data_IF_249315555162
#
_entry.id   IF_249315555162
#
_cell.length_a   1.000
_cell.length_b   1.000
_cell.length_c   1.000
_cell.angle_alpha   90.00
_cell.angle_beta   90.00
_cell.angle_gamma   90.00
#
_symmetry.space_group_name_H-M   'P 1'
#
loop_
_entity.id
_entity.type
_entity.pdbx_description
1 polymer ?
#
# COMPACT_ATOMS: atom_id res chain seq x y z
N UNK A 1 -17.38 -10.07 -40.42
CA UNK A 1 -17.93 -9.13 -39.22
C UNK A 1 -19.12 -10.46 -39.00
N UNK A 2 -18.89 -11.97 -39.65
CA UNK A 2 -20.02 -13.07 -39.37
C UNK A 2 -19.02 -13.84 -37.96
N UNK A 3 -17.21 -13.75 -38.40
CA UNK A 3 -16.52 -14.27 -37.66
C UNK A 3 -16.27 -13.55 -36.30
N UNK A 4 -16.50 -12.62 -36.78
CA UNK A 4 -16.50 -12.18 -34.80
C UNK A 4 -17.70 -12.35 -33.74
N UNK A 5 -19.25 -12.13 -34.25
CA UNK A 5 -20.14 -12.46 -33.70
C UNK A 5 -19.99 -14.38 -33.24
N UNK A 6 -19.50 -14.91 -33.88
CA UNK A 6 -19.31 -16.86 -33.65
C UNK A 6 -18.25 -17.07 -32.37
N UNK A 7 -17.64 -16.08 -32.10
CA UNK A 7 -16.82 -16.75 -30.77
C UNK A 7 -17.60 -16.22 -29.51
N UNK A 8 -18.93 -15.12 -29.79
CA UNK A 8 -18.79 -15.13 -28.49
C UNK A 8 -20.40 -16.14 -27.64
N UNK A 9 -20.28 -16.91 -28.66
CA UNK A 9 -21.63 -18.40 -28.25
C UNK A 9 -21.35 -19.33 -27.54
N UNK A 10 -19.86 -20.02 -27.23
CA UNK A 10 -19.36 -20.27 -26.33
C UNK A 10 -18.43 -20.38 -25.38
N UNK A 11 -18.47 -19.67 -25.00
CA UNK A 11 -16.96 -18.83 -23.64
C UNK A 11 -18.01 -18.49 -23.25
N UNK A 12 -17.94 -19.29 -21.52
CA UNK A 12 -18.45 -18.70 -20.09
C UNK A 12 -17.72 -16.71 -20.48
N UNK A 13 -17.91 -15.73 -19.85
CA UNK A 13 -17.48 -14.64 -20.16
C UNK A 13 -17.27 -15.13 -18.38
N UNK A 14 -16.10 -14.53 -18.28
CA UNK A 14 -15.55 -14.38 -16.94
C UNK A 14 -16.35 -13.29 -15.99
N UNK A 15 -16.66 -12.74 -15.01
CA UNK A 15 -16.79 -11.36 -14.60
C UNK A 15 -15.48 -11.47 -12.85
N UNK A 16 -15.06 -9.88 -12.78
CA UNK A 16 -14.12 -9.96 -11.77
C UNK A 16 -14.94 -8.40 -11.09
N UNK A 17 -14.88 -8.62 -9.88
CA UNK A 17 -15.25 -7.37 -8.86
C UNK A 17 -13.97 -6.78 -8.37
N UNK A 18 -14.20 -5.43 -8.75
CA UNK A 18 -13.06 -4.44 -7.80
C UNK A 18 -14.05 -3.51 -7.11
N UNK A 19 -14.16 -3.93 -5.65
CA UNK A 19 -14.19 -3.20 -4.33
C UNK A 19 -13.28 -1.62 -4.43
N UNK A 20 -13.67 -0.47 -3.79
CA UNK A 20 -12.84 0.71 -3.18
C UNK A 20 -11.91 1.35 -4.17
N UNK A 21 -13.04 1.40 -6.01
CA UNK A 21 -12.19 2.09 -6.55
C UNK A 21 -12.07 3.30 -6.89
N UNK A 22 -12.75 4.40 -5.87
CA UNK A 22 -13.34 5.81 -5.32
C UNK A 22 -11.79 5.80 -4.82
N UNK A 23 -10.95 4.91 -4.10
CA UNK A 23 -9.53 5.26 -3.02
C UNK A 23 -8.25 5.23 -3.88
N UNK A 24 -7.85 5.01 -3.45
CA UNK A 24 -5.96 5.74 -3.75
C UNK A 24 -5.67 4.35 -5.14
N UNK A 25 -5.86 3.76 -4.28
CA UNK A 25 -5.26 2.05 -5.14
C UNK A 25 -6.53 1.66 -5.71
N UNK A 26 -7.19 1.75 -5.56
CA UNK A 26 -8.42 1.14 -6.34
C UNK A 26 -8.66 2.30 -7.75
N UNK A 27 -8.48 3.27 -7.77
CA UNK A 27 -8.56 4.04 -8.75
C UNK A 27 -7.78 3.31 -10.00
N UNK A 28 -6.41 3.53 -9.74
CA UNK A 28 -5.62 2.90 -10.22
C UNK A 28 -5.71 1.49 -10.54
N UNK A 29 -5.73 0.52 -9.92
CA UNK A 29 -6.32 -0.74 -10.55
C UNK A 29 -7.63 -0.52 -11.08
N UNK A 30 -8.65 0.18 -11.49
CA UNK A 30 -9.72 0.14 -12.06
C UNK A 30 -9.06 0.46 -13.68
N UNK A 31 -8.56 1.60 -13.17
CA UNK A 31 -7.65 2.03 -14.71
C UNK A 31 -6.78 0.74 -15.53
N UNK A 32 -6.17 0.22 -14.94
CA UNK A 32 -4.88 -0.86 -15.21
C UNK A 32 -5.62 -1.79 -15.72
N UNK A 33 -6.81 -2.28 -14.54
CA UNK A 33 -7.68 -3.29 -15.30
C UNK A 33 -7.93 -3.49 -16.56
N UNK A 34 -8.89 -2.17 -16.86
CA UNK A 34 -9.41 -1.68 -18.46
C UNK A 34 -8.42 -1.90 -19.49
N UNK A 35 -6.81 -2.00 -19.08
CA UNK A 35 -5.88 -1.84 -20.23
C UNK A 35 -5.75 -3.48 -20.51
N UNK A 36 -5.58 -4.60 -19.28
CA UNK A 36 -5.34 -5.64 -19.16
C UNK A 36 -5.93 -6.82 -19.44
N UNK A 37 -7.59 -6.33 -19.42
CA UNK A 37 -8.17 -7.09 -19.75
C UNK A 37 -8.57 -7.58 -21.00
N UNK A 38 -8.82 -8.98 -20.68
CA UNK A 38 -8.81 -9.74 -22.05
C UNK A 38 -10.60 -9.22 -22.74
N UNK A 39 -10.90 -9.95 -24.10
CA UNK A 39 -12.34 -9.72 -24.48
C UNK A 39 -13.39 -10.30 -23.86
N UNK A 40 -13.35 -11.19 -23.70
CA UNK A 40 -13.82 -12.66 -22.85
C UNK A 40 -14.24 -12.18 -21.17
N UNK A 41 -13.57 -11.26 -20.23
CA UNK A 41 -13.55 -10.64 -19.27
C UNK A 41 -14.02 -9.45 -18.78
N UNK A 42 -15.29 -9.56 -18.05
CA UNK A 42 -15.78 -8.63 -17.44
C UNK A 42 -15.18 -8.06 -16.26
N UNK A 43 -14.97 -6.77 -15.96
CA UNK A 43 -14.68 -6.10 -14.86
C UNK A 43 -15.82 -5.07 -14.32
N UNK A 44 -15.80 -5.03 -13.25
CA UNK A 44 -17.17 -4.41 -12.49
C UNK A 44 -16.58 -3.57 -11.42
N UNK A 45 -16.65 -1.80 -11.20
CA UNK A 45 -16.09 -1.10 -10.36
C UNK A 45 -17.56 -0.95 -9.71
N UNK A 46 -16.98 -0.99 -7.99
CA UNK A 46 -18.32 -0.97 -7.20
C UNK A 46 -17.65 0.60 -6.23
N UNK A 47 -18.53 1.24 -6.07
CA UNK A 47 -18.13 2.33 -5.26
C UNK A 47 -19.54 2.69 -3.96
N UNK A 48 -18.97 3.08 -2.94
CA UNK A 48 -20.36 3.32 -2.32
C UNK A 48 -21.14 5.14 -2.58
N UNK A 49 -19.87 5.85 -3.44
CA UNK A 49 -20.84 6.66 -3.67
C UNK A 49 -20.63 6.36 -5.76
N UNK A 50 -21.62 6.49 -6.15
CA UNK A 50 -21.76 6.85 -7.88
C UNK A 50 -20.88 7.97 -8.06
N UNK A 51 -21.18 8.90 -7.70
CA UNK A 51 -21.19 10.07 -8.36
C UNK A 51 -19.28 10.36 -8.31
N UNK A 52 -18.29 9.30 -7.89
CA UNK A 52 -17.37 9.10 -7.72
C UNK A 52 -16.21 7.97 -8.73
N UNK A 53 -17.28 7.61 -9.19
CA UNK A 53 -17.17 6.48 -10.25
C UNK A 53 -17.25 7.26 -12.11
N UNK A 54 -16.37 6.88 -12.82
CA UNK A 54 -16.16 7.41 -14.38
C UNK A 54 -18.02 6.72 -14.81
N UNK A 55 -18.26 7.81 -15.98
CA UNK A 55 -19.58 7.29 -16.34
C UNK A 55 -20.01 6.78 -16.89
N UNK A 56 -19.46 5.34 -17.07
CA UNK A 56 -19.71 3.95 -17.70
C UNK A 56 -20.16 2.96 -16.51
N UNK A 57 -21.13 2.24 -16.66
CA UNK A 57 -21.31 1.35 -15.45
C UNK A 57 -21.10 -0.40 -16.18
N UNK A 58 -20.47 -1.12 -15.28
CA UNK A 58 -19.99 -2.46 -15.55
C UNK A 58 -20.82 -3.60 -14.12
N UNK A 59 -21.01 -4.18 -14.33
CA UNK A 59 -21.98 -5.33 -13.73
C UNK A 59 -21.68 -6.84 -12.83
N UNK A 60 -21.36 -6.97 -11.36
CA UNK A 60 -20.98 -7.82 -10.29
C UNK A 60 -20.41 -9.13 -10.53
N UNK A 61 -18.91 -9.70 -10.33
CA UNK A 61 -19.01 -10.23 -8.91
C UNK A 61 -17.48 -10.70 -8.76
N UNK A 62 -17.39 -11.03 -7.30
CA UNK A 62 -15.73 -11.20 -6.68
C UNK A 62 -14.31 -11.09 -6.70
N UNK A 63 -14.33 -10.19 -5.39
CA UNK A 63 -12.79 -9.50 -5.73
C UNK A 63 -11.71 -10.11 -4.47
N UNK A 64 -10.64 -9.96 -5.28
CA UNK A 64 -9.73 -10.56 -3.88
C UNK A 64 -9.44 -9.39 -3.25
N UNK A 65 -8.87 -9.71 -1.83
CA UNK A 65 -8.50 -8.53 -0.91
C UNK A 65 -7.00 -8.08 -0.82
N UNK A 66 -6.69 -7.15 -0.94
CA UNK A 66 -5.95 -5.94 -0.45
C UNK A 66 -6.34 -4.73 0.25
N UNK A 67 -5.23 -5.12 1.67
CA UNK A 67 -5.34 -3.64 2.41
C UNK A 67 -3.83 -3.29 2.45
N UNK A 68 -3.98 -2.04 2.99
CA UNK A 68 -1.99 -0.92 3.23
C UNK A 68 -1.37 -1.75 3.87
N UNK A 69 -0.14 -2.81 3.76
CA UNK A 69 0.40 -2.29 4.84
C UNK A 69 0.35 -3.75 5.12
N UNK A 70 0.65 -5.35 4.27
CA UNK A 70 0.83 -6.62 5.35
C UNK A 70 2.44 -7.07 5.33
N UNK A 71 3.17 -7.21 6.22
CA UNK A 71 4.26 -7.68 6.37
C UNK A 71 4.11 -9.41 6.93
N UNK A 72 4.88 -10.56 6.36
CA UNK A 72 5.00 -11.60 7.02
C UNK A 72 5.15 -11.70 8.91
N UNK A 73 4.01 -12.02 9.89
CA UNK A 73 3.62 -12.00 10.88
C UNK A 73 4.16 -13.67 11.93
N UNK A 74 4.65 -13.98 12.16
CA UNK A 74 5.02 -15.09 12.57
C UNK A 74 4.14 -15.58 13.66
N UNK A 75 3.20 -14.65 14.85
CA UNK A 75 2.99 -14.47 15.93
C UNK A 75 1.40 -14.64 15.60
N UNK A 76 0.62 -15.17 16.71
CA UNK A 76 -0.72 -15.28 17.01
C UNK A 76 -1.15 -14.36 18.30
N UNK A 77 -0.02 -14.07 18.80
CA UNK A 77 -0.11 -13.30 20.05
C UNK A 77 -0.32 -11.68 19.49
N UNK A 78 -1.92 -10.94 19.59
CA UNK A 78 -1.91 -9.74 19.20
C UNK A 78 -1.26 -8.90 19.15
N UNK A 79 -0.69 -8.88 20.70
CA UNK A 79 0.27 -7.85 21.21
C UNK A 79 1.28 -7.86 20.89
N UNK A 80 1.94 -9.08 20.59
CA UNK A 80 3.15 -9.10 19.91
C UNK A 80 3.15 -8.67 18.48
N UNK A 81 2.03 -8.66 17.86
CA UNK A 81 1.65 -8.34 16.37
C UNK A 81 1.79 -6.85 16.09
N UNK A 82 3.03 -5.80 15.05
CA UNK A 82 3.14 -4.72 14.94
C UNK A 82 1.61 -4.17 15.00
N UNK A 83 1.47 -2.73 15.06
CA UNK A 83 0.04 -2.14 14.77
C UNK A 83 -0.38 -2.09 13.72
N UNK A 84 0.40 -1.64 12.98
CA UNK A 84 -0.10 -1.60 11.29
C UNK A 84 -0.56 -3.08 10.57
N UNK A 85 0.36 -3.90 10.55
CA UNK A 85 -0.31 -5.36 10.11
C UNK A 85 -1.15 -6.22 11.13
N UNK A 86 -1.64 -5.88 11.53
CA UNK A 86 -2.30 -6.20 12.87
C UNK A 86 -4.07 -7.13 12.27
N UNK A 87 -4.62 -5.78 11.95
CA UNK A 87 -5.71 -6.03 11.33
C UNK A 87 -5.59 -6.99 9.97
N UNK A 88 -4.54 -6.98 9.22
CA UNK A 88 -4.42 -7.83 7.92
C UNK A 88 -3.81 -9.62 8.41
N UNK A 89 -3.13 -8.93 9.45
CA UNK A 89 -3.27 -10.52 9.85
C UNK A 89 -4.32 -11.27 10.70
N UNK A 90 -5.33 -10.73 10.73
CA UNK A 90 -6.49 -11.50 11.13
C UNK A 90 -7.66 -11.41 10.19
N UNK A 91 -7.20 -10.66 8.78
CA UNK A 91 -7.96 -11.09 7.97
C UNK A 91 -7.49 -11.81 6.80
N UNK A 92 -5.83 -12.25 7.00
CA UNK A 92 -5.49 -13.37 6.29
C UNK A 92 -5.76 -14.68 6.53
N UNK A 93 -5.79 -15.07 7.92
CA UNK A 93 -6.04 -15.96 8.69
C UNK A 93 -7.21 -16.45 8.43
N UNK A 94 -8.37 -15.44 8.36
CA UNK A 94 -10.24 -15.50 7.68
C UNK A 94 -9.99 -16.11 6.64
N UNK A 95 -9.03 -15.25 6.23
CA UNK A 95 -9.27 -15.79 4.05
C UNK A 95 -8.43 -17.28 4.02
N UNK A 96 -7.30 -17.96 4.29
CA UNK A 96 -6.74 -18.89 4.35
C UNK A 96 -7.82 -19.88 5.10
N UNK A 97 -8.38 -19.85 6.08
CA UNK A 97 -9.34 -20.84 6.79
C UNK A 97 -10.71 -21.14 5.99
N UNK A 98 -11.36 -19.65 5.01
CA UNK A 98 -12.52 -19.95 4.54
C UNK A 98 -12.93 -20.94 4.01
N UNK A 99 -11.80 -21.77 3.07
CA UNK A 99 -11.73 -22.54 2.44
C UNK A 99 -12.26 -22.17 0.47
N UNK A 100 -12.32 -20.89 0.38
CA UNK A 100 -11.92 -20.06 -0.96
C UNK A 100 -10.81 -20.19 -1.75
N UNK A 101 -10.74 -20.33 -3.34
CA UNK A 101 -9.28 -19.46 -3.71
C UNK A 101 -9.23 -18.12 -3.33
N UNK A 102 -7.75 -18.70 -3.12
CA UNK A 102 -7.38 -17.18 -2.21
C UNK A 102 -5.99 -16.37 -3.02
N UNK A 103 -6.02 -15.27 -3.37
CA UNK A 103 -4.68 -14.52 -3.47
C UNK A 103 -4.54 -13.52 -2.06
N UNK A 104 -3.84 -13.23 -1.79
CA UNK A 104 -2.92 -12.53 -0.68
C UNK A 104 -2.10 -11.44 -0.89
N UNK A 105 -2.27 -9.58 -1.41
CA UNK A 105 -1.19 -9.17 -1.64
C UNK A 105 -0.82 -8.67 -0.69
N UNK A 106 0.65 -8.68 -0.20
CA UNK A 106 0.75 -8.04 0.74
C UNK A 106 1.76 -6.34 0.48
N UNK A 107 1.39 -5.40 0.22
CA UNK A 107 1.89 -3.88 0.64
C UNK A 107 2.67 -3.77 1.52
N UNK A 108 4.14 -3.35 0.82
CA UNK A 108 4.81 -3.07 2.24
C UNK A 108 4.52 -1.76 2.31
N UNK A 109 5.60 -0.54 3.03
CA UNK A 109 4.87 0.38 3.11
C UNK A 109 5.33 1.92 2.04
N UNK A 110 4.18 2.40 1.83
CA UNK A 110 4.29 2.76 0.30
C UNK A 110 5.46 4.15 0.28
N UNK A 111 5.99 4.46 -0.95
CA UNK A 111 7.03 5.48 -0.80
C UNK A 111 6.27 6.93 -0.45
N UNK A 112 5.06 7.01 -1.22
CA UNK A 112 4.14 8.09 -1.55
C UNK A 112 4.00 8.16 0.07
N UNK A 113 3.74 7.71 1.11
CA UNK A 113 3.14 8.44 1.99
C UNK A 113 4.21 9.33 3.04
N UNK A 114 5.77 9.11 2.77
CA UNK A 114 7.11 10.12 3.11
C UNK A 114 6.44 11.44 2.32
N UNK A 115 6.49 12.02 1.74
CA UNK A 115 5.93 13.77 1.12
C UNK A 115 4.37 13.53 1.76
N UNK A 116 3.37 12.53 1.51
CA UNK A 116 2.33 13.29 2.21
C UNK A 116 1.90 13.13 3.04
N UNK A 117 2.85 12.64 4.03
CA UNK A 117 1.95 12.20 5.77
C UNK A 117 3.22 12.65 6.93
N UNK A 118 4.44 12.53 6.02
CA UNK A 118 5.42 12.32 7.10
C UNK A 118 6.17 14.09 6.84
N UNK A 119 6.92 14.27 5.80
CA UNK A 119 7.22 15.69 5.30
C UNK A 119 6.50 16.83 5.86
N UNK A 120 4.96 17.10 5.85
CA UNK A 120 4.32 17.90 6.36
C UNK A 120 4.86 18.31 7.90
N UNK A 121 5.01 17.31 8.41
CA UNK A 121 5.55 17.33 9.97
C UNK A 121 6.67 17.98 10.12
N UNK A 122 7.70 17.89 9.07
CA UNK A 122 9.03 18.86 9.75
C UNK A 122 9.13 19.58 10.11
N UNK A 123 8.42 20.89 9.38
CA UNK A 123 8.43 22.00 10.12
C UNK A 123 8.10 22.09 11.51
N UNK A 124 6.31 21.19 11.53
CA UNK A 124 6.00 21.42 13.28
C UNK A 124 7.19 20.56 13.85
N UNK A 125 8.29 19.92 13.62
CA UNK A 125 9.38 19.50 14.57
C UNK A 125 10.67 20.46 14.20
N UNK A 126 10.40 21.42 14.04
CA UNK A 126 11.42 22.51 13.85
C UNK A 126 12.65 22.19 12.71
N UNK A 127 12.17 22.08 11.48
CA UNK A 127 12.83 21.51 10.22
C UNK A 127 13.48 20.13 10.65
N UNK A 128 12.64 19.28 11.29
CA UNK A 128 13.32 17.89 11.48
C UNK A 128 12.72 16.83 11.17
N UNK A 129 12.86 15.71 10.72
CA UNK A 129 12.04 14.51 10.66
C UNK A 129 12.43 13.71 11.95
N UNK A 130 11.73 13.88 12.59
CA UNK A 130 12.06 12.77 13.57
C UNK A 130 11.65 11.12 13.26
N UNK A 131 12.77 10.52 13.99
CA UNK A 131 12.17 8.66 12.79
C UNK A 131 12.83 8.08 14.16
N UNK A 132 12.34 6.72 13.99
CA UNK A 132 12.51 5.49 15.22
C UNK A 132 12.83 4.22 14.43
N UNK A 133 13.74 4.43 12.50
CA UNK A 133 14.13 3.46 11.90
C UNK A 133 15.15 2.86 12.50
N UNK A 134 16.18 3.52 12.97
CA UNK A 134 17.69 2.98 13.21
C UNK A 134 18.48 3.30 12.05
N UNK A 135 18.29 3.76 11.21
CA UNK A 135 19.23 3.91 10.32
C UNK A 135 19.09 2.45 9.34
N UNK A 136 18.40 1.70 9.97
CA UNK A 136 17.69 0.49 8.88
C UNK A 136 17.32 0.83 7.59
N UNK A 137 17.19 0.25 6.47
CA UNK A 137 16.60 0.56 5.17
C UNK A 137 15.68 -0.26 5.25
N UNK A 138 14.66 0.35 4.22
CA UNK A 138 13.11 -0.75 3.79
C UNK A 138 12.77 -0.89 2.52
N UNK A 139 12.53 -1.94 1.64
CA UNK A 139 12.04 -2.31 0.58
C UNK A 139 10.61 -1.33 0.36
N UNK A 140 10.55 0.02 0.25
CA UNK A 140 9.22 0.83 0.17
C UNK A 140 8.83 0.69 -1.34
N UNK A 141 7.53 0.21 -1.08
CA UNK A 141 6.69 0.27 -2.79
C UNK A 141 6.34 1.32 -2.84
N UNK A 142 6.07 1.36 -4.45
CA UNK A 142 5.48 2.80 -4.88
C UNK A 142 3.90 2.19 -4.61
N UNK A 143 2.63 3.01 -4.26
CA UNK A 143 1.22 2.95 -4.17
C UNK A 143 0.91 2.34 -5.63
N UNK A 144 1.39 2.72 -6.50
CA UNK A 144 0.86 2.77 -7.85
C UNK A 144 0.83 1.36 -8.58
N UNK A 145 2.64 0.55 -7.84
CA UNK A 145 2.60 -0.32 -8.14
C UNK A 145 1.72 -1.47 -7.62
N UNK A 146 1.46 -1.19 -6.46
CA UNK A 146 0.58 -2.22 -5.52
C UNK A 146 -0.69 -1.98 -6.47
N UNK A 147 -1.61 -1.12 -7.04
CA UNK A 147 -2.60 -1.42 -7.41
C UNK A 147 -2.30 -1.99 -8.89
N UNK A 148 -1.09 -1.73 -9.83
CA UNK A 148 -1.29 -2.45 -10.80
C UNK A 148 -1.27 -4.30 -10.50
N UNK A 149 -0.32 -4.53 -9.55
CA UNK A 149 -0.46 -6.16 -8.83
C UNK A 149 -2.12 -6.54 -8.27
N UNK A 150 -2.67 -5.70 -7.55
CA UNK A 150 -4.19 -5.79 -7.36
C UNK A 150 -4.69 -6.09 -8.36
N UNK A 151 -4.79 -5.50 -9.54
CA UNK A 151 -5.51 -5.23 -10.64
C UNK A 151 -4.68 -6.63 -11.50
N UNK A 152 -4.05 -6.79 -11.62
CA UNK A 152 -3.42 -8.62 -11.41
C UNK A 152 -4.20 -9.50 -11.21
N UNK A 153 -4.06 -8.95 -9.90
CA UNK A 153 -4.45 -10.04 -8.95
C UNK A 153 -5.73 -10.90 -9.33
N UNK A 154 -6.93 -9.74 -9.56
CA UNK A 154 -8.08 -9.43 -9.57
C UNK A 154 -8.39 -10.40 -10.76
N UNK A 155 -7.52 -10.30 -11.82
CA UNK A 155 -7.81 -10.70 -13.02
C UNK A 155 -7.59 -12.57 -13.19
N UNK A 156 -7.24 -12.96 -11.85
CA UNK A 156 -6.41 -14.53 -11.74
C UNK A 156 -5.25 -14.92 -12.94
N UNK A 157 -4.71 -13.72 -12.39
CA UNK A 157 -3.24 -13.47 -13.02
C UNK A 157 -1.89 -14.11 -11.93
N UNK A 158 -2.57 -14.43 -10.78
CA UNK A 158 -1.73 -15.05 -9.75
C UNK A 158 -1.63 -16.56 -9.88
N UNK A 159 -1.22 -16.93 -9.02
CA UNK A 159 -0.94 -17.94 -9.13
C UNK A 159 -2.02 -18.87 -7.95
N UNK A 160 -2.62 -20.17 -7.96
CA UNK A 160 -3.73 -20.42 -6.75
C UNK A 160 -3.27 -20.57 -5.36
N UNK A 161 -4.18 -19.63 -4.44
CA UNK A 161 -3.47 -19.87 -2.92
C UNK A 161 -2.48 -19.63 -2.44
N UNK A 162 -1.53 -18.17 -3.37
CA UNK A 162 -0.41 -17.85 -2.92
C UNK A 162 -0.65 -16.32 -2.43
N UNK A 163 0.57 -16.07 -1.44
CA UNK A 163 1.01 -15.06 -1.07
C UNK A 163 1.80 -14.20 -1.67
N UNK A 164 1.68 -13.05 -1.87
CA UNK A 164 2.61 -12.06 -2.59
C UNK A 164 3.13 -11.07 -2.08
N UNK A 165 4.33 -10.83 -1.61
CA UNK A 165 4.74 -9.40 -1.04
C UNK A 165 4.93 -8.48 -2.35
N UNK A 166 4.38 -7.22 -2.41
CA UNK A 166 4.42 -6.11 -3.23
C UNK A 166 5.91 -4.95 -2.47
N UNK A 167 6.42 -5.22 -2.94
CA UNK A 167 7.91 -4.49 -2.49
C UNK A 167 7.92 -3.47 -3.58
N UNK A 168 9.30 -2.47 -3.12
CA UNK A 168 10.14 -1.80 -3.91
C UNK A 168 11.84 -3.07 -4.55
N UNK A 169 12.23 -2.22 -5.00
CA UNK A 169 13.25 -3.51 -6.03
C UNK A 169 14.71 -3.05 -5.30
N UNK A 170 14.68 -2.10 -4.44
CA UNK A 170 15.78 -1.63 -3.53
C UNK A 170 15.91 -1.27 -2.06
N UNK A 171 16.21 -1.28 -1.54
CA UNK A 171 16.54 -1.11 0.32
C UNK A 171 16.85 0.41 0.35
N UNK A 172 16.04 1.21 0.91
CA UNK A 172 16.41 2.55 0.83
C UNK A 172 16.06 2.74 2.38
N UNK A 173 17.02 3.62 3.06
CA UNK A 173 17.50 4.91 4.27
C UNK A 173 15.95 5.38 4.23
N UNK A 174 15.07 5.95 5.17
CA UNK A 174 14.06 6.91 5.95
C UNK A 174 15.03 8.15 5.55
N UNK A 175 16.79 8.43 5.74
CA UNK A 175 17.27 10.05 5.83
C UNK A 175 17.77 9.71 4.35
N UNK A 176 18.36 8.63 3.37
CA UNK A 176 18.54 8.99 1.72
C UNK A 176 17.18 9.71 1.11
N UNK A 177 15.79 8.94 1.27
CA UNK A 177 14.57 9.79 1.29
C UNK A 177 14.56 11.12 1.58
N UNK A 178 14.91 11.70 2.85
CA UNK A 178 14.59 12.91 3.08
C UNK A 178 15.87 13.73 2.62
N UNK A 179 16.77 13.54 2.18
CA UNK A 179 18.17 14.27 1.80
C UNK A 179 17.85 14.30 0.02
N UNK A 180 17.30 13.33 -0.27
CA UNK A 180 16.68 13.49 -1.96
C UNK A 180 15.64 14.92 -1.89
N UNK A 181 14.90 14.48 -0.96
CA UNK A 181 13.43 15.21 -1.14
C UNK A 181 14.02 16.86 -1.01
N UNK A 182 14.85 17.42 0.27
CA UNK A 182 15.60 18.08 0.62
C UNK A 182 16.12 18.90 -0.53
N UNK A 183 17.05 17.66 -1.56
CA UNK A 183 17.62 18.28 -2.93
C UNK A 183 16.99 18.72 -3.87
N UNK A 184 15.77 18.07 -4.39
CA UNK A 184 14.86 18.66 -5.15
C UNK A 184 14.02 19.75 -4.76
N UNK A 185 13.58 20.40 -3.36
CA UNK A 185 12.59 20.74 -3.10
C UNK A 185 13.88 22.47 -2.34
N UNK A 186 14.94 22.25 -2.41
CA UNK A 186 15.74 23.43 -1.32
C UNK A 186 15.36 23.23 -0.01
N UNK A 187 14.27 23.00 0.68
CA UNK A 187 13.72 22.75 1.78
C UNK A 187 15.24 21.77 2.65
N UNK A 188 15.21 22.76 3.75
CA UNK A 188 16.30 22.28 4.94
C UNK A 188 15.86 21.54 6.04
N UNK A 189 16.14 20.16 6.18
CA UNK A 189 15.57 19.22 7.20
C UNK A 189 16.65 18.18 7.74
N UNK A 190 16.47 18.42 9.02
CA UNK A 190 17.83 17.45 10.09
C UNK A 190 16.69 16.31 10.15
N UNK A 191 17.61 15.04 10.07
CA UNK A 191 17.31 13.34 10.16
C UNK A 191 17.55 12.95 12.30
N UNK A 192 16.82 13.18 12.74
CA UNK A 192 17.01 12.58 13.81
C UNK A 192 16.46 11.16 14.17
N UNK A 193 17.44 10.33 14.68
CA UNK A 193 16.74 9.22 15.33
C UNK A 193 16.78 9.22 16.80
N UNK A 194 15.29 8.17 17.00
CA UNK A 194 15.07 8.26 18.56
C UNK A 194 14.61 7.32 19.29
N UNK A 195 14.69 6.48 20.07
CA UNK A 195 13.76 5.98 20.77
C UNK A 195 12.25 5.76 20.40
N UNK A 196 11.72 4.32 20.27
CA UNK A 196 10.41 4.17 20.42
C UNK A 196 9.76 5.17 21.25
N UNK A 197 10.03 4.86 22.65
CA UNK A 197 9.53 5.31 23.94
C UNK A 197 9.45 6.64 24.20
N UNK A 198 10.88 7.51 23.23
CA UNK A 198 10.48 9.09 22.95
C UNK A 198 10.26 9.66 22.34
N UNK A 199 10.14 9.00 21.24
CA UNK A 199 9.42 9.55 19.66
C UNK A 199 7.73 9.55 20.11
N UNK A 200 7.39 8.52 20.74
CA UNK A 200 5.72 8.47 21.03
C UNK A 200 5.83 9.21 22.29
N UNK A 201 6.33 9.54 23.54
CA UNK A 201 6.16 10.44 24.42
C UNK A 201 6.08 11.91 23.61
N UNK A 202 6.85 12.03 22.88
CA UNK A 202 7.43 13.46 22.11
C UNK A 202 6.28 13.94 21.33
N UNK A 203 5.33 12.96 20.56
CA UNK A 203 3.96 13.21 20.23
C UNK A 203 3.02 13.32 20.90
N UNK A 204 2.37 12.43 21.71
CA UNK A 204 1.78 12.43 22.83
C UNK A 204 1.51 13.93 23.81
N UNK A 205 2.74 14.26 24.05
CA UNK A 205 2.73 15.58 24.46
C UNK A 205 1.87 16.83 23.82
N UNK A 206 1.88 16.43 22.32
CA UNK A 206 1.53 17.43 21.35
C UNK A 206 0.12 17.35 20.65
N UNK A 207 -0.41 16.30 21.23
CA UNK A 207 -1.80 15.96 21.11
C UNK A 207 -2.06 14.71 19.97
N UNK A 208 -0.99 14.44 19.67
CA UNK A 208 -1.40 13.13 18.15
C UNK A 208 -1.86 12.15 19.04
N UNK A 209 -3.44 11.71 18.28
CA UNK A 209 -4.35 10.96 19.00
C UNK A 209 -4.11 9.39 19.09
N UNK A 210 -4.47 8.66 19.88
CA UNK A 210 -4.29 7.12 19.90
C UNK A 210 -5.15 6.31 18.81
N UNK A 211 -6.17 7.15 18.19
CA UNK A 211 -7.29 6.69 17.70
C UNK A 211 -7.21 6.91 16.42
N UNK A 212 -7.78 6.82 15.05
CA UNK A 212 -7.84 7.41 13.40
C UNK A 212 -9.14 7.98 13.66
N UNK A 213 -10.08 7.14 14.06
CA UNK A 213 -12.09 7.40 14.10
C UNK A 213 -11.91 8.44 15.06
N UNK A 214 -11.41 8.93 16.12
CA UNK A 214 -11.95 9.73 16.88
C UNK A 214 -10.85 10.86 17.23
N UNK A 215 -9.63 10.45 17.03
CA UNK A 215 -8.61 11.60 16.69
C UNK A 215 -9.10 13.32 16.39
N UNK A 216 -8.53 14.26 16.81
CA UNK A 216 -8.41 15.61 16.77
C UNK A 216 -7.66 15.66 16.05
N UNK A 217 -7.34 16.00 14.79
CA UNK A 217 -6.37 16.66 13.87
C UNK A 217 -6.22 18.05 13.15
N UNK A 218 -7.27 18.52 13.95
CA UNK A 218 -7.71 19.90 13.57
C UNK A 218 -5.96 20.95 13.84
N UNK A 219 -5.17 20.26 14.47
CA UNK A 219 -4.11 21.18 14.75
C UNK A 219 -2.88 20.39 14.68
N UNK A 220 -2.73 19.56 14.26
CA UNK A 220 -1.30 18.21 13.52
C UNK A 220 -0.74 18.81 12.67
N UNK A 221 0.14 18.77 11.82
CA UNK A 221 0.67 18.53 10.75
C UNK A 221 0.87 17.32 10.07
N UNK A 222 0.09 15.78 10.28
CA UNK A 222 -0.22 14.65 10.21
C UNK A 222 -1.38 14.45 10.30
N UNK A 223 -1.53 12.98 9.35
CA UNK A 223 -2.96 12.63 9.98
C UNK A 223 -2.61 11.20 10.12
N UNK A 224 -1.92 10.90 11.20
CA UNK A 224 -1.74 9.81 11.63
C UNK A 224 -1.82 9.32 13.22
N UNK A 225 -2.15 8.63 13.74
CA UNK A 225 -2.66 7.84 14.96
C UNK A 225 -0.83 7.60 15.81
N UNK A 226 -0.98 7.69 17.01
CA UNK A 226 0.38 7.18 17.59
C UNK A 226 0.81 5.79 17.11
N UNK A 227 0.35 4.92 17.00
CA UNK A 227 0.54 3.65 16.18
C UNK A 227 0.83 3.40 15.10
N UNK A 228 0.09 4.12 14.31
CA UNK A 228 0.68 4.48 12.54
C UNK A 228 2.29 4.66 12.57
N UNK A 229 2.25 6.10 13.19
CA UNK A 229 3.31 6.90 13.62
C UNK A 229 4.70 6.29 13.80
N UNK A 230 4.75 5.38 14.87
CA UNK A 230 5.61 4.51 15.67
C UNK A 230 5.93 3.41 14.88
N UNK A 231 4.68 2.48 14.36
CA UNK A 231 4.91 1.24 13.81
C UNK A 231 5.94 1.39 12.46
N UNK A 232 5.58 2.37 12.00
CA UNK A 232 6.74 2.48 10.37
C UNK A 232 7.74 2.77 10.63
N UNK A 233 8.59 3.11 11.70
CA UNK A 233 9.73 2.90 12.07
C UNK A 233 10.34 1.88 12.65
N UNK A 234 9.25 1.19 13.47
CA UNK A 234 9.44 0.28 14.00
C UNK A 234 9.74 -1.11 13.22
N UNK A 235 9.05 -1.11 12.40
CA UNK A 235 8.88 -2.11 11.51
C UNK A 235 10.46 -2.05 10.19
N UNK A 236 11.11 -0.67 10.22
CA UNK A 236 12.17 -0.77 9.44
C UNK A 236 13.33 -1.36 10.50
N UNK A 237 13.29 -0.71 12.05
CA UNK A 237 14.32 -0.76 12.93
C UNK A 237 14.50 -2.23 13.10
N UNK A 238 13.26 -3.15 13.29
CA UNK A 238 13.23 -4.51 13.58
C UNK A 238 13.72 -5.72 11.87
N UNK A 239 13.84 -4.66 11.45
CA UNK A 239 14.23 -5.65 10.09
C UNK A 239 13.32 -6.35 9.19
N UNK A 240 12.01 -6.14 9.54
CA UNK A 240 10.58 -6.50 8.80
C UNK A 240 10.73 -6.40 7.77
N UNK A 241 11.76 -5.16 6.83
CA UNK A 241 10.99 -4.74 5.64
C UNK A 241 12.18 -4.86 4.50
N UNK A 242 13.41 -5.64 5.12
CA UNK A 242 15.15 -5.73 4.38
C UNK A 242 14.86 -6.87 3.08
N UNK A 243 13.52 -7.55 2.42
CA UNK A 243 13.84 -8.51 1.40
C UNK A 243 13.19 -7.28 0.60
N UNK A 244 13.67 -7.91 -0.79
CA UNK A 244 12.57 -7.33 -1.80
C UNK A 244 12.41 -8.58 -3.00
N UNK A 245 10.90 -8.23 -3.50
CA UNK A 245 10.50 -9.74 -4.50
C UNK A 245 10.64 -8.65 -5.89
N UNK A 246 9.66 -9.75 -7.04
CA UNK A 246 9.83 -9.31 -8.49
C UNK A 246 8.52 -9.58 -8.59
N UNK A 247 7.49 -9.66 -7.79
CA UNK A 247 6.00 -9.68 -7.60
C UNK A 247 5.32 -8.47 -8.95
N UNK A 248 6.04 -7.23 -8.76
CA UNK A 248 5.36 -5.98 -9.97
C UNK A 248 5.58 -6.42 -11.41
N UNK A 249 7.40 -6.45 -11.62
CA UNK A 249 7.70 -7.26 -12.69
C UNK A 249 6.83 -8.69 -13.49
N UNK A 250 6.61 -9.47 -12.21
CA UNK A 250 6.05 -10.82 -12.71
C UNK A 250 4.78 -10.49 -13.08
N UNK A 251 3.87 -10.00 -12.12
CA UNK A 251 2.60 -9.68 -12.48
C UNK A 251 1.97 -8.42 -13.30
N UNK A 252 2.52 -7.96 -13.30
CA UNK A 252 2.29 -6.24 -14.14
C UNK A 252 3.44 -6.20 -15.63
N UNK A 253 4.10 -6.82 -15.59
CA UNK A 253 4.86 -6.05 -16.86
C UNK A 253 6.13 -5.19 -16.70
N UNK A 254 5.69 -4.31 -15.35
CA UNK A 254 6.54 -3.21 -15.59
C UNK A 254 7.47 -3.05 -14.53
N UNK A 255 8.59 -2.40 -14.97
CA UNK A 255 9.58 -2.81 -13.64
C UNK A 255 9.46 -1.30 -12.72
N UNK A 256 9.76 -2.09 -11.73
CA UNK A 256 8.80 -1.65 -9.88
C UNK A 256 9.59 -0.39 -10.25
N UNK A 257 8.41 1.01 -10.09
CA UNK A 257 9.23 2.10 -10.12
C UNK A 257 9.72 2.84 -8.91
N UNK A 258 9.86 2.27 -7.84
CA UNK A 258 10.76 2.41 -6.15
C UNK A 258 11.96 2.60 -6.90
N UNK A 259 12.60 2.12 -8.21
CA UNK A 259 14.18 2.41 -8.73
C UNK A 259 14.30 3.70 -9.46
N UNK A 260 12.91 4.26 -10.27
CA UNK A 260 12.76 5.75 -10.47
C UNK A 260 12.79 6.96 -9.45
N UNK A 261 12.01 7.19 -8.69
CA UNK A 261 11.99 8.25 -7.69
C UNK A 261 13.54 8.93 -7.91
N UNK A 262 14.37 8.18 -7.12
CA UNK A 262 15.36 8.63 -6.37
C UNK A 262 16.43 9.21 -7.29
N UNK A 263 16.02 8.53 -9.15
CA UNK A 263 17.26 8.13 -10.01
C UNK A 263 16.85 10.02 -10.94
N UNK A 264 15.70 10.22 -10.81
CA UNK A 264 15.17 11.39 -11.42
C UNK A 264 16.10 12.79 -11.26
N UNK A 265 16.51 13.47 -11.72
CA UNK A 265 17.65 14.72 -10.98
C UNK A 265 16.91 15.67 -11.11
#
# INVERSE_FOLDING_TARGET
MQRALSQLANGKTKKFVLTGADGNLGRVAADFMVDIAKPEEQVVITSYDLETLPAEPLSASSAPATRPLSVPVETDVEEEIPFLPRDHHFIEKIMMESGLDYNIQRNWLYMDNIPTLFAPSWKFCGNKWLSNSHDVPGAYVAREDCSRVFAALILGRGEPNKVYDATGPELVQQKDLMEWMCQQTGYKCEYVDMPDEELTKWWLDRGLPTDMATGDFSQLPMKLCIGDAICCGEMLGNGAMINTSDTVEKLTGHASSGSYMMKLP
#
